data_IF_784238328131
#
_entry.id   IF_784238328131
#
_cell.length_a   1.000
_cell.length_b   1.000
_cell.length_c   1.000
_cell.angle_alpha   90.00
_cell.angle_beta   90.00
_cell.angle_gamma   90.00
#
_symmetry.space_group_name_H-M   'P 1'
#
loop_
_entity.id
_entity.type
_entity.pdbx_description
1 polymer ?
#
# COMPACT_ATOMS: atom_id res chain seq x y z
N UNK A 1 -16.26 -18.63 -0.05
CA UNK A 1 -17.72 -18.14 -0.52
C UNK A 1 -18.06 -16.75 0.69
N UNK A 2 -16.64 -16.24 1.42
CA UNK A 2 -17.21 -15.34 2.58
C UNK A 2 -17.10 -13.89 1.73
N UNK A 3 -16.10 -13.41 0.70
CA UNK A 3 -15.62 -12.14 -0.02
C UNK A 3 -16.96 -11.93 -0.84
N UNK A 4 -17.49 -12.78 -1.63
CA UNK A 4 -18.91 -12.52 -2.01
C UNK A 4 -20.29 -12.29 -1.35
N UNK A 5 -19.97 -12.79 -0.30
CA UNK A 5 -21.58 -12.34 0.45
C UNK A 5 -21.26 -10.75 1.50
N UNK A 6 -19.64 -10.73 1.73
CA UNK A 6 -19.74 -9.79 2.03
C UNK A 6 -20.28 -8.22 1.16
N UNK A 7 -19.64 -8.57 -0.05
CA UNK A 7 -19.55 -7.75 -1.18
C UNK A 7 -21.30 -7.55 -1.38
N UNK A 8 -22.08 -8.58 -1.14
CA UNK A 8 -23.70 -8.16 -1.36
C UNK A 8 -24.07 -7.46 0.00
N UNK A 9 -23.66 -7.71 0.88
CA UNK A 9 -24.26 -7.08 2.17
C UNK A 9 -23.68 -6.05 2.37
N UNK A 10 -22.74 -5.65 1.54
CA UNK A 10 -22.38 -3.92 1.30
C UNK A 10 -23.11 -3.14 0.27
N UNK A 11 -23.47 -3.85 -0.15
CA UNK A 11 -24.43 -3.09 -1.44
C UNK A 11 -25.75 -2.72 -1.38
N UNK A 12 -26.57 -3.63 -0.73
CA UNK A 12 -27.40 -3.25 0.70
C UNK A 12 -28.81 -3.17 -0.21
N UNK A 13 -28.83 -4.19 -1.57
CA UNK A 13 -30.08 -3.87 -2.59
C UNK A 13 -30.93 -4.91 -2.21
N UNK A 14 -32.39 -4.57 -1.61
CA UNK A 14 -33.41 -5.42 -1.30
C UNK A 14 -33.67 -6.10 -2.96
N UNK A 15 -34.10 -7.52 -2.30
CA UNK A 15 -34.57 -8.34 -3.22
C UNK A 15 -33.54 -8.40 -4.70
N UNK A 16 -31.90 -7.95 -5.08
CA UNK A 16 -31.04 -8.42 -5.90
C UNK A 16 -30.43 -9.02 -5.54
N UNK A 17 -30.02 -10.21 -6.38
CA UNK A 17 -28.96 -11.02 -6.73
C UNK A 17 -27.71 -10.55 -7.54
N UNK A 18 -26.18 -10.50 -7.49
CA UNK A 18 -25.80 -10.62 -8.37
C UNK A 18 -25.28 -11.71 -9.48
N UNK A 19 -25.62 -11.05 -10.81
CA UNK A 19 -25.28 -12.35 -11.91
C UNK A 19 -23.71 -11.98 -12.62
N UNK A 20 -23.77 -12.77 -13.93
CA UNK A 20 -22.14 -12.66 -13.92
C UNK A 20 -21.76 -11.24 -14.92
N UNK A 21 -23.12 -10.59 -14.82
CA UNK A 21 -23.26 -8.72 -15.55
C UNK A 21 -22.92 -7.88 -14.64
N UNK A 22 -23.22 -8.23 -12.94
CA UNK A 22 -23.10 -7.33 -12.05
C UNK A 22 -21.59 -7.13 -11.50
N UNK A 23 -21.26 -6.01 -12.18
CA UNK A 23 -20.24 -4.70 -11.73
C UNK A 23 -20.34 -3.89 -10.90
N UNK A 24 -18.78 -3.90 -9.85
CA UNK A 24 -18.68 -2.63 -9.20
C UNK A 24 -17.64 -1.96 -9.79
N UNK A 25 -18.30 -0.85 -9.43
CA UNK A 25 -16.94 0.33 -9.80
C UNK A 25 -16.12 0.42 -8.93
N UNK A 26 -14.53 1.22 -9.22
CA UNK A 26 -13.39 1.37 -8.40
C UNK A 26 -13.85 2.59 -7.31
N UNK A 27 -14.38 3.23 -7.70
CA UNK A 27 -15.09 4.40 -6.97
C UNK A 27 -15.64 3.72 -5.82
N UNK A 28 -16.25 3.00 -5.37
CA UNK A 28 -16.34 2.23 -4.18
C UNK A 28 -15.95 1.68 -3.32
N UNK A 29 -14.31 1.97 -3.32
CA UNK A 29 -13.25 1.24 -2.76
C UNK A 29 -12.23 3.12 -2.96
N UNK A 30 -11.88 2.51 -1.24
CA UNK A 30 -10.98 4.13 -0.79
C UNK A 30 -9.83 4.23 -1.95
N UNK A 31 -8.72 2.72 -1.87
CA UNK A 31 -7.61 3.01 -3.02
C UNK A 31 -8.25 2.56 -4.08
N UNK A 32 -9.28 3.04 -4.56
CA UNK A 32 -9.82 2.57 -5.98
C UNK A 32 -10.18 1.25 -6.32
N UNK A 33 -9.58 0.35 -5.87
CA UNK A 33 -9.20 -0.95 -5.99
C UNK A 33 -9.83 -2.75 -4.75
N UNK A 34 -10.31 -3.40 -5.54
CA UNK A 34 -10.59 -4.49 -4.46
C UNK A 34 -9.39 -5.01 -3.92
N UNK A 35 -9.38 -5.11 -2.21
CA UNK A 35 -8.34 -5.92 -1.84
C UNK A 35 -8.23 -7.77 -1.61
N UNK A 36 -7.21 -8.17 -2.18
CA UNK A 36 -7.27 -9.71 -1.54
C UNK A 36 -7.56 -10.12 -0.59
N UNK A 37 -6.65 -9.34 0.83
CA UNK A 37 -6.56 -9.64 1.57
C UNK A 37 -7.60 -8.95 2.67
N UNK A 38 -8.54 -9.91 3.44
CA UNK A 38 -9.44 -9.26 4.63
C UNK A 38 -9.52 -8.09 5.43
N UNK A 39 -8.02 -8.56 6.28
CA UNK A 39 -8.21 -7.52 6.86
C UNK A 39 -7.69 -5.72 6.19
N UNK A 40 -7.97 -5.72 4.90
CA UNK A 40 -7.67 -4.36 4.39
C UNK A 40 -9.26 -3.96 4.15
N UNK A 41 -9.03 -2.46 4.52
CA UNK A 41 -10.72 -1.73 4.47
C UNK A 41 -11.17 -1.83 3.04
N UNK A 42 -10.37 -2.28 1.68
CA UNK A 42 -11.03 -2.38 0.33
C UNK A 42 -10.72 -3.62 0.27
N UNK A 43 -11.11 -4.54 0.92
CA UNK A 43 -11.61 -5.97 0.62
C UNK A 43 -13.23 -6.04 0.19
N UNK A 44 -13.98 -4.79 0.61
CA UNK A 44 -15.35 -4.90 0.38
C UNK A 44 -15.52 -3.37 -0.02
N UNK A 45 -16.37 -3.21 -0.88
CA UNK A 45 -16.78 -2.00 -1.43
C UNK A 45 -17.63 -1.44 -0.12
N UNK A 46 -16.83 0.10 0.14
CA UNK A 46 -17.48 0.70 1.74
C UNK A 46 -18.15 1.76 1.55
N UNK A 47 -17.79 2.35 -0.05
CA UNK A 47 -18.37 4.06 0.00
C UNK A 47 -19.47 3.65 -0.95
N UNK A 48 -20.78 4.10 -0.61
CA UNK A 48 -21.89 4.00 -0.66
C UNK A 48 -22.82 5.79 -0.27
N UNK A 49 -23.84 6.06 -1.37
CA UNK A 49 -24.36 7.32 -1.41
C UNK A 49 -25.30 7.07 -0.44
N UNK A 50 -26.18 5.84 -0.06
CA UNK A 50 -27.25 5.58 0.95
C UNK A 50 -26.23 5.22 2.43
N UNK A 51 -25.05 4.98 2.41
CA UNK A 51 -24.34 4.78 3.58
C UNK A 51 -23.88 6.32 4.22
N UNK A 52 -24.23 6.84 5.30
CA UNK A 52 -23.65 8.36 5.72
C UNK A 52 -22.20 7.90 5.53
N UNK A 53 -21.78 9.76 5.21
CA UNK A 53 -19.84 9.77 4.59
C UNK A 53 -19.28 9.53 5.94
N UNK A 54 -19.22 8.82 6.82
CA UNK A 54 -18.40 8.95 8.06
C UNK A 54 -17.36 9.07 7.90
N UNK A 55 -16.72 10.16 7.46
CA UNK A 55 -15.05 10.61 7.05
C UNK A 55 -14.20 9.74 8.77
N UNK A 56 -14.61 9.78 9.60
CA UNK A 56 -13.95 9.64 11.10
C UNK A 56 -13.79 8.09 10.85
N UNK A 57 -14.72 7.22 10.02
CA UNK A 57 -14.32 5.83 10.34
C UNK A 57 -13.92 5.56 9.20
N UNK A 58 -13.62 5.83 8.22
CA UNK A 58 -12.90 5.44 7.25
C UNK A 58 -11.84 5.66 6.91
N UNK A 59 -11.12 6.56 7.83
CA UNK A 59 -9.88 7.60 8.36
C UNK A 59 -9.82 6.15 9.64
N UNK A 60 -10.27 6.20 10.18
CA UNK A 60 -10.37 4.81 11.55
C UNK A 60 -9.73 3.70 11.14
N UNK A 61 -10.59 3.25 9.99
CA UNK A 61 -10.03 2.13 9.12
C UNK A 61 -9.08 1.87 8.64
N UNK A 62 -8.38 2.72 8.08
CA UNK A 62 -7.08 3.11 7.36
C UNK A 62 -5.65 3.14 8.59
N UNK A 63 -6.50 3.67 9.26
CA UNK A 63 -5.39 4.08 10.87
C UNK A 63 -5.40 2.65 11.63
N UNK A 64 -6.37 1.61 11.79
CA UNK A 64 -5.92 0.88 11.89
C UNK A 64 -5.44 -0.10 11.16
N UNK A 65 -5.82 -0.61 9.66
CA UNK A 65 -5.01 -1.38 9.09
C UNK A 65 -3.48 -0.73 9.45
N UNK A 66 -2.96 0.79 9.44
CA UNK A 66 -1.47 0.78 10.04
C UNK A 66 -1.11 0.22 10.78
N UNK A 67 -2.18 0.87 11.89
CA UNK A 67 -1.63 -0.12 12.96
C UNK A 67 -1.27 -1.86 13.52
N UNK A 68 -2.26 -2.34 12.02
CA UNK A 68 -2.12 -3.91 12.40
C UNK A 68 -0.34 -4.07 11.15
N UNK A 69 -0.52 -3.20 10.24
CA UNK A 69 0.50 -3.33 9.12
C UNK A 69 2.07 -3.32 10.25
N UNK A 70 1.98 -2.10 10.85
CA UNK A 70 3.08 -1.76 11.91
C UNK A 70 3.56 -2.82 12.37
N UNK A 71 2.52 -3.33 13.10
CA UNK A 71 2.46 -4.55 14.82
C UNK A 71 3.06 -5.84 13.94
N UNK A 72 2.60 -5.95 12.41
CA UNK A 72 3.32 -7.15 11.94
C UNK A 72 4.61 -6.21 11.43
N UNK A 73 5.10 -5.53 10.67
CA UNK A 73 6.74 -5.15 10.58
C UNK A 73 7.36 -5.26 11.84
N UNK A 74 7.27 -4.72 13.34
CA UNK A 74 7.66 -4.62 14.19
C UNK A 74 7.81 -6.50 14.84
N UNK A 75 6.83 -7.18 14.39
CA UNK A 75 7.07 -8.20 14.94
C UNK A 75 8.04 -9.00 14.25
N UNK A 76 8.22 -8.95 12.87
CA UNK A 76 9.18 -9.83 11.90
C UNK A 76 10.89 -9.03 12.85
N UNK A 77 10.63 -7.49 12.67
CA UNK A 77 12.09 -6.69 13.15
C UNK A 77 12.24 -7.67 14.64
N UNK A 78 11.47 -7.95 15.47
CA UNK A 78 11.95 -8.27 16.54
C UNK A 78 12.62 -9.81 16.31
N UNK A 79 11.58 -10.70 15.45
CA UNK A 79 12.46 -12.25 15.26
C UNK A 79 13.46 -12.47 14.15
N UNK A 80 13.31 -11.41 13.60
CA UNK A 80 14.98 -11.15 12.94
C UNK A 80 16.35 -10.67 14.09
N UNK A 81 16.08 -10.02 14.90
CA UNK A 81 17.13 -9.67 15.84
C UNK A 81 16.98 -10.99 17.02
N UNK A 82 16.04 -11.47 17.33
CA UNK A 82 16.18 -12.59 18.10
C UNK A 82 17.11 -13.96 17.42
N UNK A 83 17.12 -13.75 15.77
CA UNK A 83 17.75 -14.82 15.03
C UNK A 83 18.97 -14.93 14.95
N UNK A 84 19.75 -13.55 15.61
CA UNK A 84 21.45 -13.19 15.40
C UNK A 84 21.91 -13.86 16.41
N UNK A 85 21.34 -13.98 17.64
CA UNK A 85 21.99 -14.08 19.06
C UNK A 85 22.38 -15.57 19.94
N UNK A 86 21.71 -16.40 19.12
CA UNK A 86 21.94 -17.63 19.64
C UNK A 86 22.61 -19.43 18.88
N UNK A 87 23.86 -19.30 19.29
CA UNK A 87 24.89 -19.84 18.86
C UNK A 87 25.91 -20.24 20.30
N UNK A 88 25.48 -21.09 21.28
CA UNK A 88 26.13 -20.96 22.28
C UNK A 88 25.39 -21.43 23.19
N UNK A 89 25.44 -22.77 23.73
CA UNK A 89 25.51 -23.55 25.19
C UNK A 89 24.93 -23.22 26.33
N UNK A 90 24.30 -24.88 26.68
CA UNK A 90 23.64 -25.27 28.14
C UNK A 90 22.79 -24.93 29.42
N UNK A 91 21.69 -25.90 29.44
CA UNK A 91 21.36 -26.51 30.68
C UNK A 91 19.92 -25.54 30.88
N UNK A 92 18.70 -26.42 30.69
CA UNK A 92 18.12 -27.05 32.23
C UNK A 92 16.72 -25.79 31.96
N UNK A 93 15.67 -25.72 31.71
CA UNK A 93 14.29 -25.63 32.49
C UNK A 93 13.09 -26.23 31.65
N UNK A 94 12.75 -26.96 31.97
CA UNK A 94 11.04 -27.36 31.39
C UNK A 94 10.43 -26.18 31.04
N UNK A 95 10.00 -25.99 29.34
CA UNK A 95 8.72 -25.84 28.35
C UNK A 95 8.02 -27.43 27.69
N UNK A 96 7.08 -27.62 27.46
CA UNK A 96 6.25 -28.79 27.15
C UNK A 96 6.71 -28.41 25.92
N UNK A 97 6.54 -29.30 24.89
CA UNK A 97 7.01 -29.57 23.21
C UNK A 97 4.79 -30.26 23.34
N UNK A 98 4.64 -30.13 22.15
CA UNK A 98 3.55 -30.41 21.27
C UNK A 98 3.84 -30.30 19.78
N UNK A 99 4.53 -30.52 19.21
CA UNK A 99 4.19 -31.38 18.02
C UNK A 99 3.88 -30.41 16.42
N UNK A 100 5.48 -30.44 16.07
CA UNK A 100 5.06 -30.78 13.93
C UNK A 100 4.03 -30.28 13.71
N UNK A 101 4.09 -29.56 12.81
CA UNK A 101 4.45 -29.71 11.33
C UNK A 101 4.42 -28.74 10.08
N UNK A 102 5.77 -28.47 9.49
CA UNK A 102 5.86 -27.63 7.90
C UNK A 102 6.88 -26.56 7.90
N UNK A 103 7.93 -26.60 7.54
CA UNK A 103 9.02 -25.44 7.59
C UNK A 103 8.35 -24.59 6.27
N UNK A 104 8.01 -23.35 6.97
CA UNK A 104 7.56 -21.94 6.00
C UNK A 104 8.61 -21.46 5.56
N UNK A 105 10.06 -22.19 5.55
CA UNK A 105 11.46 -21.22 5.19
C UNK A 105 11.40 -20.75 3.87
N UNK A 106 11.35 -21.21 2.66
CA UNK A 106 11.50 -21.34 1.38
C UNK A 106 10.07 -20.39 0.82
N UNK A 107 9.31 -20.38 1.11
CA UNK A 107 8.28 -19.26 0.90
C UNK A 107 8.03 -17.90 1.10
N UNK A 108 8.72 -17.47 2.72
CA UNK A 108 8.81 -16.21 2.79
C UNK A 108 10.49 -16.16 2.58
N UNK A 109 11.80 -16.70 1.83
CA UNK A 109 12.90 -16.25 1.33
C UNK A 109 12.34 -15.55 0.03
N UNK A 110 11.64 -16.01 -0.44
CA UNK A 110 11.62 -15.77 -2.44
C UNK A 110 10.73 -14.62 -2.45
N UNK A 111 9.65 -14.48 -1.20
CA UNK A 111 8.84 -13.38 -1.11
C UNK A 111 9.57 -11.69 -0.77
N UNK A 112 10.44 -12.27 0.08
CA UNK A 112 11.20 -11.21 0.61
C UNK A 112 12.32 -10.45 -0.38
N UNK A 113 13.30 -11.57 -1.49
CA UNK A 113 13.66 -10.83 -2.21
C UNK A 113 12.85 -10.39 -3.64
N UNK A 114 12.00 -10.92 -3.85
CA UNK A 114 10.79 -10.21 -4.88
C UNK A 114 10.83 -8.72 -4.40
N UNK A 115 10.46 -8.35 -3.19
CA UNK A 115 10.73 -7.21 -2.46
C UNK A 115 11.47 -6.26 -2.10
N UNK A 116 12.37 -6.85 -1.65
CA UNK A 116 13.55 -6.34 -1.94
C UNK A 116 13.95 -5.93 -3.25
N UNK A 117 14.38 -6.15 -4.54
CA UNK A 117 14.54 -6.32 -5.71
C UNK A 117 13.76 -5.03 -6.05
N UNK A 118 11.94 -5.00 -5.72
CA UNK A 118 11.07 -4.13 -6.24
C UNK A 118 11.57 -2.81 -5.32
N UNK A 119 12.00 -2.61 -3.87
CA UNK A 119 12.36 -1.65 -3.82
C UNK A 119 13.55 -0.66 -4.23
N UNK A 120 14.36 -1.81 -4.48
CA UNK A 120 15.77 -1.40 -4.94
C UNK A 120 15.30 -0.57 -6.37
N UNK A 121 14.61 -1.39 -7.17
CA UNK A 121 14.26 -0.21 -8.48
C UNK A 121 13.36 0.82 -8.45
N UNK A 122 12.33 0.23 -7.37
CA UNK A 122 11.48 1.96 -7.05
C UNK A 122 12.07 3.20 -6.57
N UNK A 123 13.06 3.20 -5.74
CA UNK A 123 14.21 3.90 -5.48
C UNK A 123 15.19 4.34 -6.83
N UNK A 124 15.24 3.57 -7.67
CA UNK A 124 16.05 3.69 -8.55
C UNK A 124 15.21 4.88 -9.62
N UNK A 125 14.03 4.41 -9.87
CA UNK A 125 12.90 5.25 -10.39
C UNK A 125 13.01 6.49 -9.68
N UNK A 126 12.74 6.73 -8.16
CA UNK A 126 12.76 8.01 -7.82
C UNK A 126 13.95 8.78 -7.92
N UNK A 127 15.24 8.36 -8.07
CA UNK A 127 16.25 9.27 -8.15
C UNK A 127 16.45 9.59 -9.99
N UNK A 128 15.97 8.97 -10.88
CA UNK A 128 15.63 9.36 -11.84
C UNK A 128 14.46 10.48 -12.19
N UNK A 129 13.29 10.49 -11.37
CA UNK A 129 12.19 11.00 -11.60
C UNK A 129 12.74 12.53 -11.16
N UNK A 130 13.48 12.89 -10.19
CA UNK A 130 14.01 13.29 -9.25
C UNK A 130 15.21 14.11 -10.37
N UNK A 131 15.97 13.58 -11.11
CA UNK A 131 16.99 14.51 -11.60
C UNK A 131 16.53 15.04 -12.92
N UNK A 132 15.09 13.89 -14.00
CA UNK A 132 14.58 14.82 -14.50
C UNK A 132 13.93 15.94 -14.08
N UNK A 133 12.55 16.55 -12.77
CA UNK A 133 12.48 17.44 -12.17
C UNK A 133 13.15 18.30 -11.97
N UNK A 134 14.66 18.14 -11.55
CA UNK A 134 15.64 19.48 -11.86
C UNK A 134 16.17 19.94 -12.83
N UNK A 135 15.89 19.04 -13.81
CA UNK A 135 16.12 19.57 -15.10
C UNK A 135 15.12 20.26 -16.23
N UNK A 136 14.16 20.14 -15.89
CA UNK A 136 12.77 20.52 -15.94
C UNK A 136 13.24 22.21 -15.36
N UNK A 137 13.12 22.53 -13.95
CA UNK A 137 13.24 23.31 -13.20
C UNK A 137 14.13 24.39 -13.98
N UNK A 138 15.57 24.06 -14.12
CA UNK A 138 16.35 24.64 -14.83
C UNK A 138 15.65 24.92 -16.04
N UNK A 139 15.30 24.18 -17.06
CA UNK A 139 14.67 24.35 -18.22
C UNK A 139 13.84 25.73 -18.37
N UNK A 140 13.03 25.21 -16.84
CA UNK A 140 11.71 26.77 -16.83
C UNK A 140 12.06 28.08 -16.21
N UNK A 141 13.36 27.78 -15.79
CA UNK A 141 13.99 29.02 -15.70
C UNK A 141 14.91 29.90 -16.83
N UNK A 142 15.32 29.18 -17.89
CA UNK A 142 15.48 29.71 -18.97
C UNK A 142 14.76 30.28 -19.43
N UNK A 143 13.52 29.86 -19.88
CA UNK A 143 12.39 30.04 -21.09
C UNK A 143 11.65 31.34 -19.65
N UNK A 144 11.48 31.39 -18.49
CA UNK A 144 11.61 32.86 -17.63
C UNK A 144 12.18 33.87 -17.89
N UNK A 145 13.42 33.68 -18.52
CA UNK A 145 14.47 34.69 -18.31
C UNK A 145 14.32 35.01 -19.91
N UNK A 146 14.19 34.46 -20.62
CA UNK A 146 13.86 34.81 -22.38
C UNK A 146 12.69 35.29 -22.61
N UNK A 147 11.60 34.78 -21.79
CA UNK A 147 10.51 35.43 -22.09
C UNK A 147 10.80 36.95 -21.55
N UNK A 148 10.96 37.38 -20.23
CA UNK A 148 11.46 38.56 -19.91
C UNK A 148 12.33 39.68 -20.95
N UNK A 149 13.07 39.09 -21.46
CA UNK A 149 14.18 39.68 -22.74
C UNK A 149 13.13 40.12 -23.69
N UNK A 150 12.18 39.14 -24.11
CA UNK A 150 11.27 39.35 -25.18
C UNK A 150 10.26 40.27 -25.14
N UNK A 151 10.06 40.41 -23.62
CA UNK A 151 9.06 41.19 -22.98
C UNK A 151 10.08 43.13 -23.51
N UNK A 152 10.88 42.98 -22.98
CA UNK A 152 11.63 44.27 -23.10
C UNK A 152 12.02 44.36 -24.47
N UNK A 153 12.35 43.89 -25.37
CA UNK A 153 12.50 44.36 -26.70
C UNK A 153 11.32 44.26 -27.08
N UNK A 154 10.11 44.23 -27.24
CA UNK A 154 8.39 44.37 -27.52
C UNK A 154 8.54 45.96 -27.32
N UNK A 155 8.70 46.58 -25.91
CA UNK A 155 8.70 47.81 -25.48
C UNK A 155 9.47 48.78 -26.20
N UNK A 156 10.51 48.18 -26.72
CA UNK A 156 11.08 49.65 -27.27
C UNK A 156 10.80 50.00 -28.97
N UNK A 157 10.12 48.96 -29.18
CA UNK A 157 9.93 49.19 -31.04
C UNK A 157 8.68 50.35 -30.59
N UNK A 158 7.60 50.76 -29.49
CA UNK A 158 6.70 51.67 -29.69
C UNK A 158 7.23 53.06 -29.26
#
# INVERSE_FOLDING_TARGET
MVKRAAWIRAIRTENWTPTTASVVCSKHFIAGQPSTDPNLPDWAPTIFSFKRKNGKQDECKMARYARFKERREATVEVVISQSQSEIHADTDASIPTTKEVGTISDVTSSHYDRLSEENSALQKKLKDTEKVLATMQKNQKVLAIVNEQLRKQVTIQD
#
